data_IF_576297348553
#
_entry.id   IF_576297348553
#
_cell.length_a   1.000
_cell.length_b   1.000
_cell.length_c   1.000
_cell.angle_alpha   90.00
_cell.angle_beta   90.00
_cell.angle_gamma   90.00
#
_symmetry.space_group_name_H-M   'P 1'
#
loop_
_entity.id
_entity.type
_entity.pdbx_description
1 polymer ?
#
# COMPACT_ATOMS: atom_id res chain seq x y z
N UNK A 1 -23.77 2.01 -14.34
CA UNK A 1 -23.03 0.93 -13.11
C UNK A 1 -23.10 2.53 -12.38
N UNK A 2 -22.99 2.03 -11.19
CA UNK A 2 -22.52 3.39 -10.08
C UNK A 2 -21.18 3.46 -9.92
N UNK A 3 -20.26 4.41 -10.81
CA UNK A 3 -18.93 4.51 -10.52
C UNK A 3 -18.85 4.87 -8.59
N UNK A 4 -18.02 3.98 -8.17
CA UNK A 4 -17.77 4.21 -6.72
C UNK A 4 -16.54 5.68 -6.61
N UNK A 5 -16.78 6.47 -6.24
CA UNK A 5 -15.68 7.63 -5.86
C UNK A 5 -14.88 6.92 -4.45
N UNK A 6 -13.76 6.54 -5.22
CA UNK A 6 -13.01 6.41 -4.41
C UNK A 6 -11.84 7.42 -3.42
N UNK A 7 -12.38 8.47 -4.10
CA UNK A 7 -11.23 9.76 -3.56
C UNK A 7 -11.90 10.08 -2.42
N UNK A 8 -13.11 10.06 -2.08
CA UNK A 8 -14.19 10.57 -1.45
C UNK A 8 -13.78 8.92 0.02
N UNK A 9 -13.23 7.95 -0.30
CA UNK A 9 -13.29 7.09 0.80
C UNK A 9 -12.48 7.59 1.72
N UNK A 10 -12.26 7.08 2.38
CA UNK A 10 -10.88 7.22 3.70
C UNK A 10 -9.89 5.73 3.55
N UNK A 11 -8.98 6.25 3.81
CA UNK A 11 -7.74 5.16 3.02
C UNK A 11 -8.49 3.73 3.75
N UNK A 12 -9.03 3.37 5.29
CA UNK A 12 -9.46 2.19 5.65
C UNK A 12 -10.65 1.79 5.24
N UNK A 13 -11.30 2.79 4.72
CA UNK A 13 -12.76 2.41 3.51
C UNK A 13 -12.17 1.36 2.44
N UNK A 14 -11.09 2.11 1.42
CA UNK A 14 -10.58 2.16 0.26
C UNK A 14 -9.61 0.72 0.47
N UNK A 15 -8.96 0.66 1.37
CA UNK A 15 -8.05 -0.76 1.96
C UNK A 15 -9.23 -1.89 2.19
N UNK A 16 -10.57 -1.79 3.09
CA UNK A 16 -11.44 -2.82 2.75
C UNK A 16 -12.13 -3.40 1.53
N UNK A 17 -12.41 -2.31 0.79
CA UNK A 17 -12.61 -2.55 -0.53
C UNK A 17 -12.00 -3.19 -1.77
N UNK A 18 -10.76 -2.44 -1.63
CA UNK A 18 -9.73 -3.50 -2.64
C UNK A 18 -9.38 -4.88 -2.25
N UNK A 19 -9.62 -5.15 -0.41
CA UNK A 19 -9.11 -6.72 -0.60
C UNK A 19 -10.46 -7.69 -1.27
N UNK A 20 -11.47 -6.77 -0.86
CA UNK A 20 -12.82 -7.41 -1.48
C UNK A 20 -13.13 -7.72 -2.56
N UNK A 21 -12.38 -6.85 -3.49
CA UNK A 21 -12.37 -6.35 -5.03
C UNK A 21 -10.85 -6.42 -5.52
N UNK A 22 -10.51 -7.31 -5.52
CA UNK A 22 -8.76 -7.81 -5.69
C UNK A 22 -8.54 -7.22 -7.20
N UNK A 23 -9.99 -7.86 -8.31
CA UNK A 23 -9.57 -7.56 -9.60
C UNK A 23 -9.83 -5.87 -9.85
N UNK A 24 -10.72 -5.26 -9.73
CA UNK A 24 -10.97 -3.50 -9.36
C UNK A 24 -9.59 -2.75 -9.65
N UNK A 25 -8.89 -2.81 -10.96
CA UNK A 25 -7.50 -1.83 -10.66
C UNK A 25 -8.18 -1.11 -10.77
N UNK A 26 -8.93 -0.19 -11.00
CA UNK A 26 -9.64 1.46 -10.63
C UNK A 26 -9.34 1.43 -8.97
N UNK A 27 -9.72 0.64 -8.29
CA UNK A 27 -9.87 0.92 -6.56
C UNK A 27 -8.49 0.43 -6.40
N UNK A 28 -7.71 -0.30 -7.15
CA UNK A 28 -5.90 -0.64 -6.73
C UNK A 28 -5.52 0.43 -6.76
N UNK A 29 -5.47 1.12 -7.97
CA UNK A 29 -4.70 2.33 -8.40
C UNK A 29 -4.79 3.43 -7.37
N UNK A 30 -5.73 3.69 -7.16
CA UNK A 30 -6.20 5.26 -6.23
C UNK A 30 -5.76 4.79 -4.82
N UNK A 31 -5.62 3.37 -4.28
CA UNK A 31 -5.10 3.02 -3.24
C UNK A 31 -3.43 3.35 -3.42
N UNK A 32 -2.88 2.92 -3.89
CA UNK A 32 -1.56 2.47 -4.55
C UNK A 32 -1.22 4.12 -4.29
N UNK A 33 -1.64 5.05 -5.02
CA UNK A 33 -0.61 6.17 -5.08
C UNK A 33 -1.16 7.24 -3.92
N UNK A 34 -1.98 7.04 -2.69
CA UNK A 34 -2.47 7.20 -1.82
C UNK A 34 -0.41 7.49 -1.01
N UNK A 35 -0.57 8.77 -0.58
CA UNK A 35 0.84 8.48 0.51
C UNK A 35 0.84 8.17 1.38
N UNK A 36 2.11 7.45 1.91
CA UNK A 36 2.40 6.88 3.88
C UNK A 36 3.27 7.32 3.84
N UNK A 37 2.61 7.90 4.68
CA UNK A 37 4.12 9.37 5.32
C UNK A 37 4.57 8.12 6.68
N UNK A 38 3.96 7.16 7.40
CA UNK A 38 4.66 6.49 7.82
C UNK A 38 5.07 4.61 7.53
N UNK A 39 5.18 4.84 5.96
CA UNK A 39 5.26 4.07 5.27
C UNK A 39 7.02 4.24 4.17
N UNK A 40 7.62 3.03 4.65
CA UNK A 40 8.95 2.74 3.79
C UNK A 40 8.29 2.36 2.38
N UNK A 41 8.44 2.45 1.38
CA UNK A 41 8.20 1.65 -0.02
C UNK A 41 9.55 0.86 -0.31
N UNK A 42 9.83 -0.22 -0.80
CA UNK A 42 11.15 -0.98 -1.50
C UNK A 42 10.10 -1.36 -2.77
N UNK A 43 11.04 -0.88 -3.91
CA UNK A 43 10.83 -1.27 -4.94
C UNK A 43 11.04 -2.76 -5.26
N UNK A 44 10.43 -3.79 -6.34
CA UNK A 44 9.93 -5.06 -6.44
C UNK A 44 11.31 -5.63 -6.66
N UNK A 45 12.09 -5.06 -7.73
CA UNK A 45 13.54 -5.15 -8.13
C UNK A 45 14.49 -5.05 -7.05
N UNK A 46 14.43 -4.96 -5.65
CA UNK A 46 15.17 -4.58 -4.87
C UNK A 46 15.94 -6.20 -4.67
N UNK A 47 16.78 -6.45 -4.43
CA UNK A 47 17.23 -8.15 -3.92
C UNK A 47 16.90 -8.61 -2.79
N UNK A 48 16.88 -9.94 -2.58
CA UNK A 48 16.32 -10.22 -1.64
C UNK A 48 17.10 -10.23 -0.44
N UNK A 49 18.63 -10.23 -0.27
CA UNK A 49 19.23 -9.75 1.09
C UNK A 49 19.71 -7.97 1.05
N UNK A 50 18.93 -7.32 0.46
CA UNK A 50 19.04 -5.82 0.65
C UNK A 50 17.61 -5.27 1.39
N UNK A 51 16.61 -6.23 0.73
CA UNK A 51 15.39 -6.11 1.71
C UNK A 51 15.07 -6.57 2.69
N UNK A 52 15.94 -7.55 3.23
CA UNK A 52 16.12 -8.05 4.46
C UNK A 52 16.75 -6.66 5.21
N UNK A 53 18.05 -7.20 4.73
CA UNK A 53 18.93 -5.69 4.86
C UNK A 53 17.53 -4.45 5.87
N UNK A 54 16.85 -3.64 5.02
CA UNK A 54 15.98 -2.60 5.13
C UNK A 54 15.21 -2.91 6.12
N UNK A 55 14.00 -4.01 5.88
CA UNK A 55 13.67 -4.84 7.22
C UNK A 55 13.99 -4.44 8.99
N UNK A 56 15.57 -4.99 8.93
CA UNK A 56 15.86 -5.73 10.03
C UNK A 56 16.42 -3.99 10.73
N UNK A 57 16.84 -3.33 9.81
CA UNK A 57 17.15 -1.67 10.01
C UNK A 57 16.04 -0.35 10.48
N UNK A 58 15.22 -1.32 9.58
CA UNK A 58 13.68 -0.51 10.54
C UNK A 58 12.99 -0.92 11.82
N UNK A 59 13.16 -2.33 11.97
CA UNK A 59 12.50 -3.15 13.31
C UNK A 59 13.60 -2.50 14.36
N UNK A 60 14.96 -2.56 13.94
CA UNK A 60 15.68 -2.02 15.36
C UNK A 60 15.66 -0.11 15.88
N UNK A 61 15.43 0.06 14.68
CA UNK A 61 14.76 1.76 14.63
C UNK A 61 13.58 1.98 15.82
N UNK A 62 12.71 1.28 15.94
CA UNK A 62 11.53 0.85 16.63
C UNK A 62 11.71 0.29 18.15
N UNK A 63 13.46 0.04 18.54
CA UNK A 63 13.21 -0.44 19.73
C UNK A 63 14.09 0.66 20.77
#
# INVERSE_FOLDING_TARGET
MSKHNFQAMTLNELRRYVLAHRDDKEAWDEFADRPRPNATIVAADTPVEEQERIIKELVDRCK
#
